data_IF_457636723417
#
_entry.id   IF_457636723417
#
_cell.length_a   1.000
_cell.length_b   1.000
_cell.length_c   1.000
_cell.angle_alpha   90.00
_cell.angle_beta   90.00
_cell.angle_gamma   90.00
#
_symmetry.space_group_name_H-M   'P 1'
#
loop_
_entity.id
_entity.type
_entity.pdbx_description
1 polymer ?
#
# COMPACT_ATOMS: atom_id res chain seq x y z
N UNK A 1 -6.45 0.40 -6.05
CA UNK A 1 -5.49 1.12 -7.21
C UNK A 1 -4.65 -0.04 -6.79
N UNK A 2 -3.29 -0.66 -7.81
CA UNK A 2 -2.34 -1.13 -7.57
C UNK A 2 -1.36 -1.59 -8.34
N UNK A 3 -0.17 -1.83 -7.74
CA UNK A 3 1.11 -2.19 -8.71
C UNK A 3 1.52 -2.98 -8.17
N UNK A 4 2.59 -3.72 -8.60
CA UNK A 4 3.38 -5.08 -8.50
C UNK A 4 2.66 -6.21 -7.59
N UNK A 5 3.19 -7.00 -7.03
CA UNK A 5 2.96 -8.01 -6.43
C UNK A 5 1.84 -8.05 -4.97
N UNK A 6 0.78 -8.76 -4.65
CA UNK A 6 0.07 -8.75 -3.81
C UNK A 6 0.93 -9.52 -2.36
N UNK A 7 0.33 -8.97 -1.34
CA UNK A 7 1.15 -10.07 -0.05
C UNK A 7 0.70 -11.04 -0.21
N UNK A 8 -0.42 -11.87 -1.22
CA UNK A 8 -0.46 -13.34 -1.22
C UNK A 8 0.20 -14.26 -2.11
N UNK A 9 0.57 -13.52 -3.07
CA UNK A 9 1.27 -13.45 -4.59
C UNK A 9 2.99 -13.87 -3.83
N UNK A 10 3.28 -13.15 -2.66
CA UNK A 10 4.83 -12.81 -2.66
C UNK A 10 5.08 -13.61 -1.11
N UNK A 11 3.77 -13.90 -0.52
CA UNK A 11 3.87 -14.89 0.48
C UNK A 11 4.15 -16.37 -0.02
N UNK A 12 3.17 -16.63 -1.11
CA UNK A 12 3.23 -18.08 -1.56
C UNK A 12 4.50 -18.05 -2.55
N UNK A 13 5.45 -17.04 -2.96
CA UNK A 13 6.64 -17.39 -3.53
C UNK A 13 7.82 -17.34 -2.78
N UNK A 14 8.14 -16.65 -1.74
CA UNK A 14 9.02 -16.80 -0.99
C UNK A 14 8.53 -17.17 0.21
N UNK A 15 7.90 -17.08 0.76
CA UNK A 15 7.52 -17.73 2.28
C UNK A 15 7.33 -16.77 3.43
N UNK A 16 7.62 -15.55 2.92
CA UNK A 16 8.09 -14.58 4.01
C UNK A 16 6.99 -13.44 3.69
N UNK A 17 6.38 -12.50 4.20
CA UNK A 17 5.70 -11.42 4.23
C UNK A 17 6.55 -10.09 5.25
N UNK A 18 6.86 -9.01 4.64
CA UNK A 18 6.86 -7.75 5.71
C UNK A 18 6.00 -6.68 4.46
N UNK A 19 4.83 -7.01 5.59
CA UNK A 19 3.50 -5.69 4.92
C UNK A 19 3.15 -5.06 5.86
N UNK A 20 2.76 -3.76 5.28
CA UNK A 20 2.38 -2.39 6.08
C UNK A 20 1.04 -1.51 5.78
N UNK A 21 0.48 -1.28 6.23
CA UNK A 21 -0.51 -0.74 6.25
C UNK A 21 -0.73 0.73 6.61
N UNK A 22 -0.80 1.67 5.84
CA UNK A 22 -1.48 2.96 6.85
C UNK A 22 -3.02 3.47 6.16
N UNK A 23 -3.93 3.27 7.38
CA UNK A 23 -4.82 3.88 7.21
C UNK A 23 -4.82 5.28 7.15
N UNK A 24 -5.92 5.72 6.10
CA UNK A 24 -6.06 7.32 5.68
C UNK A 24 -6.68 8.23 6.53
N UNK A 25 -6.81 7.37 7.67
CA UNK A 25 -7.31 8.06 9.06
C UNK A 25 -5.82 8.81 9.36
N UNK A 26 -4.63 7.98 9.20
CA UNK A 26 -3.52 8.60 9.79
C UNK A 26 -2.33 9.87 8.66
N UNK A 27 -3.31 9.66 7.46
CA UNK A 27 -2.47 11.00 6.74
C UNK A 27 -2.74 12.19 6.88
N UNK A 28 -2.18 13.19 7.04
CA UNK A 28 -2.27 14.39 7.19
C UNK A 28 -3.73 15.00 6.35
N UNK A 29 -3.08 15.00 5.05
CA UNK A 29 -3.83 15.65 3.50
C UNK A 29 -4.86 14.82 4.00
N UNK A 30 -4.80 13.77 3.97
CA UNK A 30 -7.10 12.76 4.10
C UNK A 30 -7.60 13.53 4.63
N UNK A 31 -7.04 14.16 6.43
CA UNK A 31 -7.90 15.17 7.16
C UNK A 31 -8.39 15.92 7.01
N UNK A 32 -7.30 16.81 6.35
CA UNK A 32 -7.38 18.31 5.50
C UNK A 32 -8.71 18.47 4.48
N UNK A 33 -8.99 17.22 3.85
CA UNK A 33 -9.96 17.11 3.03
C UNK A 33 -10.96 16.24 3.12
N UNK A 34 -11.40 15.91 4.66
CA UNK A 34 -12.39 15.16 5.18
C UNK A 34 -12.66 13.68 4.19
N UNK A 35 -11.20 13.22 3.24
CA UNK A 35 -11.14 11.88 3.25
C UNK A 35 -11.12 11.06 3.70
N UNK A 36 -10.85 10.76 4.94
CA UNK A 36 -9.72 9.72 5.83
C UNK A 36 -10.48 8.21 5.60
N UNK A 37 -11.36 7.72 4.82
CA UNK A 37 -11.68 6.53 4.53
C UNK A 37 -10.76 6.06 3.87
N UNK A 38 -10.47 4.55 4.07
CA UNK A 38 -9.86 3.68 3.40
C UNK A 38 -8.57 3.49 3.37
N UNK A 39 -6.96 2.70 2.75
CA UNK A 39 -5.94 2.78 3.59
C UNK A 39 -5.31 2.37 2.30
N UNK A 40 -3.70 2.37 2.68
CA UNK A 40 -2.66 1.97 1.62
C UNK A 40 -1.98 0.79 2.37
N UNK A 41 -1.47 0.06 1.61
CA UNK A 41 -1.18 -1.63 1.89
C UNK A 41 0.38 -1.48 0.88
N UNK A 42 1.42 -1.92 1.70
CA UNK A 42 2.80 -2.24 1.15
C UNK A 42 3.30 -3.27 1.55
N UNK A 43 3.85 -4.26 0.30
CA UNK A 43 4.56 -5.41 0.31
C UNK A 43 6.08 -5.03 0.10
N UNK A 44 6.97 -5.31 1.36
CA UNK A 44 8.09 -5.48 0.86
C UNK A 44 8.54 -6.52 1.30
N UNK A 45 10.15 -6.56 0.53
CA UNK A 45 10.88 -8.17 0.49
C UNK A 45 11.78 -7.86 2.29
N UNK A 46 11.17 -8.21 2.94
CA UNK A 46 12.50 -8.65 4.06
C UNK A 46 13.84 -8.51 4.24
N UNK A 47 14.43 -9.04 3.17
CA UNK A 47 16.05 -9.36 2.66
C UNK A 47 16.24 -7.80 2.24
N UNK A 48 15.79 -7.20 1.22
CA UNK A 48 16.41 -6.00 0.57
C UNK A 48 15.90 -5.08 0.71
N UNK A 49 14.78 -4.80 1.74
CA UNK A 49 13.77 -3.96 2.23
C UNK A 49 13.36 -3.07 0.76
N UNK A 50 13.50 -3.59 -0.07
CA UNK A 50 12.62 -3.20 -1.30
C UNK A 50 11.14 -3.40 -1.17
N UNK A 51 10.27 -1.68 -1.81
CA UNK A 51 8.87 -2.48 -2.04
C UNK A 51 8.43 -3.00 -3.16
N UNK A 52 7.77 -4.65 -3.18
CA UNK A 52 7.70 -4.88 -4.09
C UNK A 52 5.90 -5.31 -4.60
N UNK A 53 5.30 -4.25 -4.16
CA UNK A 53 4.15 -3.76 -4.20
C UNK A 53 3.31 -2.92 -3.38
N UNK A 54 2.53 -2.10 -3.79
CA UNK A 54 1.17 -1.24 -3.30
C UNK A 54 -0.37 -1.36 -3.42
N UNK A 55 -0.96 -1.05 -2.66
CA UNK A 55 -2.33 -1.39 -3.17
C UNK A 55 -3.05 -0.45 -2.11
N UNK A 56 -3.74 0.68 -3.23
CA UNK A 56 -4.44 1.17 -2.16
C UNK A 56 -5.76 1.06 -2.53
N UNK A 57 -6.72 1.48 -1.58
CA UNK A 57 -8.01 1.82 -1.96
C UNK A 57 -8.76 3.22 -1.29
N UNK A 58 -9.38 4.20 -1.50
CA UNK A 58 -8.90 5.37 -1.36
C UNK A 58 -9.71 6.68 -2.16
N UNK A 59 -10.74 7.76 -2.05
CA UNK A 59 -11.48 8.33 -2.88
C UNK A 59 -10.94 9.04 -4.35
N UNK A 60 -9.01 8.74 -4.38
CA UNK A 60 -8.19 9.05 -5.22
C UNK A 60 -7.12 8.68 -5.65
N UNK A 61 -7.57 6.99 -5.50
CA UNK A 61 -6.45 5.88 -5.39
C UNK A 61 -5.70 5.25 -6.55
N UNK A 62 -6.51 6.11 -7.20
CA UNK A 62 -6.19 5.90 -9.28
C UNK A 62 -4.97 7.41 -9.43
N UNK A 63 -5.07 8.40 -9.09
CA UNK A 63 -4.47 9.05 -9.04
C UNK A 63 -3.11 9.42 -8.39
N UNK A 64 -3.37 8.77 -7.40
CA UNK A 64 -2.08 8.51 -6.64
C UNK A 64 -1.06 7.00 -6.59
N UNK A 65 -1.67 6.77 -7.17
CA UNK A 65 -0.64 5.34 -7.23
C UNK A 65 0.34 5.05 -8.16
N UNK A 66 0.27 6.03 -9.33
CA UNK A 66 1.73 6.51 -10.21
C UNK A 66 2.78 7.08 -9.60
N UNK A 67 3.23 7.14 -8.50
CA UNK A 67 4.27 7.69 -7.10
C UNK A 67 4.54 6.25 -6.74
N UNK A 68 3.58 5.24 -6.91
CA UNK A 68 4.52 4.59 -6.07
C UNK A 68 5.47 3.27 -6.73
#
# INVERSE_FOLDING_TARGET
AGVGMTEEEFSKRYHVCSCRVVRMEHVPKAKAIREARGLIKMVINPKTAEIVGVHMVAPLAAELIHEA
#
